data_IF_431247615780
#
_entry.id   IF_431247615780
#
_cell.length_a   1.000
_cell.length_b   1.000
_cell.length_c   1.000
_cell.angle_alpha   90.00
_cell.angle_beta   90.00
_cell.angle_gamma   90.00
#
_symmetry.space_group_name_H-M   'P 1'
#
loop_
_entity.id
_entity.type
_entity.pdbx_description
1 polymer ?
#
# COMPACT_ATOMS: atom_id res chain seq x y z
N UNK A 1 -3.78 39.29 -2.08
CA UNK A 1 -4.21 40.58 -1.96
C UNK A 1 -5.48 40.98 -1.16
N UNK A 2 -5.22 41.59 -0.09
CA UNK A 2 -6.11 42.03 0.93
C UNK A 2 -7.10 43.23 1.10
N UNK A 3 -8.65 42.35 1.23
CA UNK A 3 -9.64 43.51 0.95
C UNK A 3 -9.52 44.98 1.47
N UNK A 4 -8.35 45.67 2.29
CA UNK A 4 -7.41 46.67 2.80
C UNK A 4 -7.21 47.53 1.12
N UNK A 5 -6.85 46.69 -0.03
CA UNK A 5 -6.18 47.76 -0.67
C UNK A 5 -7.00 47.79 -1.76
N UNK A 6 -8.43 46.98 -2.19
CA UNK A 6 -9.37 47.08 -2.51
C UNK A 6 -10.40 48.50 -2.28
N UNK A 7 -10.72 48.85 -0.39
CA UNK A 7 -10.96 49.62 0.04
C UNK A 7 -10.32 50.96 -0.07
N UNK A 8 -9.22 51.17 -0.35
CA UNK A 8 -8.14 51.90 -0.66
C UNK A 8 -7.90 52.34 -1.92
N UNK A 9 -8.04 51.60 -3.24
CA UNK A 9 -8.29 51.96 -4.63
C UNK A 9 -9.84 52.50 -4.40
N UNK A 10 -10.94 52.19 -3.97
CA UNK A 10 -11.99 52.78 -4.07
C UNK A 10 -12.19 54.29 -3.77
N UNK A 11 -11.48 54.13 -2.60
CA UNK A 11 -11.13 55.54 -2.06
C UNK A 11 -10.56 56.82 -3.01
N UNK A 12 -9.57 56.19 -3.48
CA UNK A 12 -8.77 57.18 -4.38
C UNK A 12 -9.23 57.36 -5.70
N UNK A 13 -10.39 56.71 -6.30
CA UNK A 13 -11.48 56.67 -7.14
C UNK A 13 -12.04 58.10 -6.74
N UNK A 14 -13.04 58.45 -5.87
CA UNK A 14 -13.84 59.32 -5.38
C UNK A 14 -13.26 60.04 -4.74
N UNK A 15 -12.03 60.85 -4.70
CA UNK A 15 -11.66 62.11 -4.25
C UNK A 15 -12.22 63.55 -4.92
N UNK A 16 -13.90 63.24 -4.33
CA UNK A 16 -14.27 64.33 -4.55
C UNK A 16 -15.91 64.07 -3.69
N UNK A 17 -15.57 64.93 -2.49
CA UNK A 17 -17.06 65.04 -2.11
C UNK A 17 -17.04 66.26 -2.02
N UNK A 18 -17.98 66.63 -3.11
CA UNK A 18 -18.98 67.98 -3.52
C UNK A 18 -20.18 68.21 -2.62
N UNK A 19 -20.74 68.96 -1.91
CA UNK A 19 -21.59 69.71 -0.99
C UNK A 19 -22.62 68.50 -0.63
N UNK A 20 -22.67 68.05 0.65
CA UNK A 20 -23.79 67.51 1.41
C UNK A 20 -25.18 68.18 0.94
N UNK A 21 -25.70 67.45 -0.35
CA UNK A 21 -27.50 67.57 -0.40
C UNK A 21 -27.74 68.78 -1.24
N UNK A 22 -27.27 69.52 -2.09
CA UNK A 22 -27.00 70.45 -3.38
C UNK A 22 -27.39 69.88 -4.34
N UNK A 23 -28.51 70.44 -5.24
CA UNK A 23 -28.24 70.20 -6.67
C UNK A 23 -27.57 70.86 -7.42
N UNK A 24 -26.50 69.99 -8.24
CA UNK A 24 -25.48 71.06 -8.77
C UNK A 24 -25.46 71.77 -10.35
N UNK A 25 -26.83 71.63 -10.51
CA UNK A 25 -27.48 72.87 -11.67
C UNK A 25 -28.26 73.95 -11.09
N UNK A 26 -28.83 74.03 -10.31
CA UNK A 26 -29.38 75.20 -9.34
C UNK A 26 -28.75 75.49 -8.13
N UNK A 27 -27.78 75.00 -7.62
CA UNK A 27 -27.66 75.22 -6.30
C UNK A 27 -28.46 75.28 -5.10
N UNK A 28 -29.72 74.12 -5.09
CA UNK A 28 -30.39 74.26 -4.35
C UNK A 28 -30.76 72.91 -3.60
N UNK A 29 -31.09 72.69 -2.47
CA UNK A 29 -31.72 71.39 -1.38
C UNK A 29 -32.30 70.30 -2.87
N UNK A 30 -31.29 69.49 -2.19
CA UNK A 30 -31.59 68.15 -3.65
C UNK A 30 -32.15 67.09 -2.35
N UNK A 31 -33.79 67.31 -2.03
CA UNK A 31 -34.44 66.44 -1.68
C UNK A 31 -34.43 65.14 -2.12
N UNK A 32 -34.57 64.47 -3.36
CA UNK A 32 -34.88 63.95 -4.32
C UNK A 32 -33.75 63.08 -5.13
N UNK A 33 -33.46 61.57 -5.48
CA UNK A 33 -33.01 61.02 -6.21
C UNK A 33 -33.52 60.47 -6.99
N UNK A 34 -33.03 60.04 -8.37
CA UNK A 34 -33.14 59.46 -9.39
C UNK A 34 -32.29 58.04 -9.72
N UNK A 35 -33.42 57.01 -9.96
CA UNK A 35 -32.51 56.21 -9.80
C UNK A 35 -32.19 55.67 -10.56
N UNK A 36 -32.13 56.17 -11.93
CA UNK A 36 -31.92 55.89 -13.59
C UNK A 36 -30.84 56.57 -13.72
N UNK A 37 -30.35 57.93 -13.43
CA UNK A 37 -29.29 58.72 -13.34
C UNK A 37 -28.15 58.56 -11.82
N UNK A 38 -28.90 57.65 -10.98
CA UNK A 38 -28.08 57.83 -9.73
C UNK A 38 -27.17 59.09 -9.34
N UNK A 39 -28.64 60.16 -9.31
CA UNK A 39 -28.62 61.57 -9.05
C UNK A 39 -29.38 62.13 -7.90
N UNK A 40 -28.61 63.09 -7.24
CA UNK A 40 -29.71 64.15 -6.40
C UNK A 40 -29.98 65.39 -7.36
N UNK A 41 -31.66 65.10 -7.13
CA UNK A 41 -31.93 67.01 -7.86
C UNK A 41 -32.75 67.65 -6.77
N UNK A 42 -32.85 68.75 -7.43
CA UNK A 42 -33.67 69.78 -7.05
C UNK A 42 -35.11 69.96 -7.21
N UNK A 43 -36.20 70.60 -6.75
CA UNK A 43 -37.61 70.89 -7.01
C UNK A 43 -37.58 71.11 -8.65
N UNK A 44 -37.00 72.45 -9.11
CA UNK A 44 -36.79 72.90 -10.42
C UNK A 44 -36.16 72.18 -11.47
N UNK A 45 -35.27 70.88 -11.17
CA UNK A 45 -35.36 69.54 -12.05
C UNK A 45 -36.39 68.67 -12.13
N UNK A 46 -37.20 68.73 -11.24
CA UNK A 46 -38.31 68.06 -11.38
C UNK A 46 -39.33 68.13 -12.24
N UNK A 47 -39.16 69.54 -12.44
CA UNK A 47 -40.12 70.22 -13.71
C UNK A 47 -39.36 70.39 -14.82
N UNK A 48 -38.60 69.53 -14.88
CA UNK A 48 -37.43 69.59 -16.15
C UNK A 48 -37.97 68.54 -17.20
N UNK A 49 -37.70 68.37 -18.46
CA UNK A 49 -37.88 66.95 -19.44
C UNK A 49 -36.91 66.01 -18.89
N UNK A 50 -35.77 66.41 -18.14
CA UNK A 50 -34.84 65.56 -17.98
C UNK A 50 -35.20 64.75 -16.82
N UNK A 51 -36.05 64.66 -15.83
CA UNK A 51 -36.55 63.43 -15.09
C UNK A 51 -37.70 63.16 -14.92
N UNK A 52 -38.41 63.63 -15.60
CA UNK A 52 -40.54 63.43 -15.99
C UNK A 52 -40.51 61.98 -16.22
N UNK A 53 -39.41 61.07 -16.87
CA UNK A 53 -39.67 59.22 -17.16
C UNK A 53 -38.92 58.46 -15.93
N UNK A 54 -38.33 59.20 -15.25
CA UNK A 54 -37.11 58.35 -14.03
C UNK A 54 -38.17 57.93 -12.95
N UNK A 55 -37.87 57.01 -12.38
CA UNK A 55 -38.49 56.64 -11.34
C UNK A 55 -36.98 57.21 -10.15
N UNK A 56 -38.11 57.73 -9.45
CA UNK A 56 -37.53 59.20 -8.57
C UNK A 56 -37.91 58.58 -6.97
N UNK A 57 -37.03 58.90 -5.81
CA UNK A 57 -37.63 58.70 -4.86
C UNK A 57 -36.95 59.77 -4.07
N UNK A 58 -37.72 60.00 -2.69
CA UNK A 58 -36.65 61.07 -1.71
C UNK A 58 -35.69 60.29 -0.99
N UNK A 59 -35.03 61.50 -0.96
CA UNK A 59 -33.14 61.04 -0.37
C UNK A 59 -33.27 59.72 0.82
N UNK A 60 -34.07 60.32 1.72
CA UNK A 60 -34.16 59.45 2.83
C UNK A 60 -34.57 57.79 2.36
N UNK A 61 -35.84 57.74 1.64
CA UNK A 61 -36.56 56.62 1.27
C UNK A 61 -35.04 55.51 0.37
N UNK A 62 -34.69 56.40 -0.71
CA UNK A 62 -33.48 56.10 -1.36
C UNK A 62 -32.35 55.04 -0.81
N UNK A 63 -31.77 56.07 0.42
CA UNK A 63 -30.79 55.91 1.12
C UNK A 63 -31.12 54.85 2.15
N UNK A 64 -31.96 55.04 2.44
CA UNK A 64 -32.99 53.68 3.65
C UNK A 64 -32.83 52.27 2.52
N UNK A 65 -33.20 52.46 1.76
CA UNK A 65 -33.50 50.95 0.64
C UNK A 65 -31.90 50.38 0.15
N UNK A 66 -31.33 51.49 -0.19
CA UNK A 66 -29.99 51.29 -0.57
C UNK A 66 -29.13 50.43 0.22
N UNK A 67 -28.85 51.28 1.47
CA UNK A 67 -28.65 50.71 3.03
C UNK A 67 -28.87 49.36 3.61
N UNK A 68 -30.53 49.02 2.89
CA UNK A 68 -30.84 47.93 3.22
C UNK A 68 -30.17 46.39 2.40
N UNK A 69 -30.27 47.17 0.81
CA UNK A 69 -29.85 46.12 -0.13
C UNK A 69 -28.03 46.06 0.16
N UNK A 70 -27.26 46.91 0.53
CA UNK A 70 -25.97 46.68 0.60
C UNK A 70 -25.81 45.90 1.82
N UNK A 71 -26.67 46.25 3.33
CA UNK A 71 -25.98 45.10 4.55
C UNK A 71 -26.81 43.90 3.60
N UNK A 72 -27.74 43.77 3.18
CA UNK A 72 -28.17 42.10 2.72
C UNK A 72 -27.10 41.29 1.66
N UNK A 73 -26.29 42.04 1.27
CA UNK A 73 -25.24 41.75 -0.11
C UNK A 73 -23.68 41.40 0.96
N UNK A 74 -24.00 42.78 1.93
CA UNK A 74 -22.81 41.87 2.58
C UNK A 74 -22.92 41.30 3.59
N UNK A 75 -24.00 41.00 3.77
CA UNK A 75 -24.23 39.32 4.59
C UNK A 75 -23.99 38.05 3.81
N UNK A 76 -24.44 38.22 2.58
CA UNK A 76 -24.20 37.31 1.68
C UNK A 76 -22.35 37.09 1.45
N UNK A 77 -22.22 37.95 1.02
CA UNK A 77 -20.61 38.18 1.31
C UNK A 77 -19.83 37.65 2.57
N UNK A 78 -20.18 37.69 3.84
CA UNK A 78 -19.93 37.09 5.12
C UNK A 78 -19.93 35.73 4.45
N UNK A 79 -21.12 35.37 4.26
CA UNK A 79 -21.25 33.95 4.35
C UNK A 79 -20.49 33.11 3.70
N UNK A 80 -20.17 33.89 2.19
CA UNK A 80 -19.11 33.21 1.30
C UNK A 80 -17.71 33.16 1.69
N UNK A 81 -17.85 33.96 1.99
CA UNK A 81 -16.20 34.51 2.46
C UNK A 81 -15.75 32.81 3.74
N UNK A 82 -16.84 32.85 4.51
CA UNK A 82 -16.82 31.84 5.58
C UNK A 82 -16.39 30.36 5.01
N UNK A 83 -17.72 30.28 3.99
CA UNK A 83 -17.82 29.00 3.02
C UNK A 83 -16.74 28.70 2.41
N UNK A 84 -15.65 29.60 1.85
CA UNK A 84 -14.50 29.62 0.70
C UNK A 84 -13.64 28.96 1.82
N UNK A 85 -13.15 29.97 3.31
CA UNK A 85 -12.51 29.85 4.16
C UNK A 85 -12.41 28.26 4.70
N UNK A 86 -13.63 27.46 4.87
CA UNK A 86 -13.83 26.01 5.51
C UNK A 86 -13.32 25.48 3.96
N UNK A 87 -13.22 25.37 2.91
CA UNK A 87 -13.36 24.68 2.16
C UNK A 87 -12.09 24.72 1.76
N UNK A 88 -11.03 25.92 1.44
CA UNK A 88 -9.84 25.89 1.92
C UNK A 88 -9.28 24.81 2.82
N UNK A 89 -9.92 25.20 4.14
CA UNK A 89 -8.72 24.68 5.34
C UNK A 89 -9.09 22.95 4.68
N UNK A 90 -10.15 22.60 4.84
CA UNK A 90 -10.64 21.14 3.91
C UNK A 90 -10.01 20.99 2.94
N UNK A 91 -9.34 21.41 1.78
CA UNK A 91 -8.75 20.90 0.55
C UNK A 91 -6.81 21.16 1.57
N UNK A 92 -6.62 22.08 2.04
CA UNK A 92 -5.48 21.83 2.62
C UNK A 92 -5.15 20.80 3.78
N UNK A 93 -6.28 20.18 4.68
CA UNK A 93 -5.86 18.77 5.22
C UNK A 93 -6.07 18.23 3.85
N UNK A 94 -6.67 17.86 2.83
CA UNK A 94 -6.59 16.85 1.98
C UNK A 94 -5.10 16.78 1.25
N UNK A 95 -4.03 17.66 1.11
CA UNK A 95 -3.13 18.03 0.13
C UNK A 95 -1.98 17.52 1.53
N UNK A 96 -2.21 18.23 2.55
CA UNK A 96 -1.45 17.26 3.75
C UNK A 96 -1.95 15.57 3.52
N UNK A 97 -2.91 15.37 3.90
CA UNK A 97 -3.04 13.58 4.07
C UNK A 97 -2.74 13.17 2.80
N UNK A 98 -2.72 13.46 1.54
CA UNK A 98 -2.13 12.69 0.36
C UNK A 98 -0.17 12.68 0.08
N UNK A 99 0.15 13.56 0.95
CA UNK A 99 1.61 13.76 0.69
C UNK A 99 2.17 12.69 2.08
N UNK A 100 1.37 12.52 3.35
CA UNK A 100 1.49 11.76 4.22
C UNK A 100 1.38 10.14 3.65
N UNK A 101 0.35 10.15 3.00
CA UNK A 101 -0.27 8.60 2.70
C UNK A 101 1.12 8.08 1.29
N UNK A 102 1.13 9.24 0.71
CA UNK A 102 2.46 8.92 -0.76
C UNK A 102 3.47 8.79 0.10
N UNK A 103 4.12 9.37 1.11
CA UNK A 103 5.35 9.15 1.87
C UNK A 103 5.38 7.50 2.20
N UNK A 104 4.28 7.35 3.28
CA UNK A 104 3.98 6.34 3.88
C UNK A 104 4.13 4.95 3.05
N UNK A 105 3.13 4.99 1.69
CA UNK A 105 3.27 3.90 0.84
C UNK A 105 4.73 3.98 0.07
N UNK A 106 5.47 4.83 -0.13
CA UNK A 106 6.50 4.66 -0.60
C UNK A 106 7.67 4.11 0.19
N UNK A 107 7.11 4.04 1.59
CA UNK A 107 8.64 3.91 2.67
C UNK A 107 7.97 2.04 2.75
N UNK A 108 6.48 1.60 2.89
CA UNK A 108 5.67 0.29 2.74
C UNK A 108 6.30 -0.20 1.60
N UNK A 109 6.24 0.03 -0.06
CA UNK A 109 6.85 -0.72 -1.21
C UNK A 109 8.21 -1.12 -0.73
N UNK A 110 9.22 0.33 -0.41
CA UNK A 110 10.65 0.01 0.02
C UNK A 110 10.98 -0.99 0.78
N UNK A 111 10.17 -1.17 1.51
CA UNK A 111 10.09 -2.22 2.86
C UNK A 111 10.18 -3.64 2.77
N UNK A 112 8.86 -3.84 1.72
CA UNK A 112 8.56 -5.23 0.97
C UNK A 112 9.35 -5.09 -0.27
N UNK A 113 10.02 -4.89 -0.90
CA UNK A 113 11.44 -4.90 -2.00
C UNK A 113 12.83 -5.45 -1.08
N UNK A 114 12.88 -4.51 0.29
CA UNK A 114 14.27 -4.97 0.90
C UNK A 114 13.67 -6.29 1.45
N UNK A 115 12.78 -7.00 1.95
CA UNK A 115 12.46 -8.24 2.25
C UNK A 115 12.76 -9.05 1.18
N UNK A 116 12.58 -9.23 0.37
CA UNK A 116 12.56 -9.75 -1.06
C UNK A 116 14.33 -9.91 -1.75
N UNK A 117 14.63 -8.35 -1.48
CA UNK A 117 15.94 -8.76 -1.57
C UNK A 117 16.81 -9.47 -0.68
N UNK A 118 16.78 -9.57 0.67
CA UNK A 118 17.11 -10.00 1.85
C UNK A 118 16.92 -11.54 1.64
N UNK A 119 15.86 -11.97 1.38
CA UNK A 119 15.80 -13.50 1.03
C UNK A 119 16.20 -14.08 -0.35
N UNK A 120 16.61 -13.09 -1.73
CA UNK A 120 17.83 -13.50 -2.79
C UNK A 120 19.52 -13.42 -2.32
N UNK A 121 19.71 -12.86 -1.04
CA UNK A 121 21.00 -12.84 -0.77
C UNK A 121 20.89 -13.84 0.30
N UNK A 122 20.02 -14.64 1.15
CA UNK A 122 20.83 -15.04 1.86
C UNK A 122 20.38 -16.51 1.46
N UNK A 123 19.76 -16.58 -0.33
CA UNK A 123 19.55 -18.17 -1.06
C UNK A 123 20.51 -18.36 -1.69
N UNK A 124 21.41 -17.07 -2.07
CA UNK A 124 22.64 -17.07 -2.59
C UNK A 124 23.67 -17.22 -1.93
N UNK A 125 23.57 -16.81 -0.63
CA UNK A 125 24.78 -16.76 0.20
C UNK A 125 24.71 -18.88 0.81
N UNK A 126 23.49 -19.00 1.10
CA UNK A 126 23.46 -20.59 1.14
C UNK A 126 23.78 -21.33 0.26
N UNK A 127 23.49 -21.38 -1.24
CA UNK A 127 23.88 -21.75 -2.70
C UNK A 127 25.34 -21.64 -2.03
N UNK A 128 26.16 -20.97 -2.55
CA UNK A 128 27.20 -20.52 -2.37
C UNK A 128 28.49 -21.46 -0.92
N UNK A 129 27.39 -21.23 0.30
CA UNK A 129 28.05 -21.99 1.37
C UNK A 129 28.21 -23.93 0.93
N UNK A 130 27.44 -24.00 0.42
CA UNK A 130 26.89 -25.22 -0.06
C UNK A 130 28.25 -25.51 -0.93
N UNK A 131 28.55 -24.96 -1.98
CA UNK A 131 29.45 -25.12 -3.53
C UNK A 131 30.83 -24.93 -2.44
N UNK A 132 31.17 -24.08 -1.47
CA UNK A 132 31.99 -24.12 -0.74
C UNK A 132 32.92 -25.58 0.06
N UNK A 133 31.79 -25.68 0.74
CA UNK A 133 31.75 -27.24 1.53
C UNK A 133 32.46 -28.33 0.62
N UNK A 134 31.64 -28.25 -0.82
CA UNK A 134 31.87 -29.03 -2.02
C UNK A 134 33.29 -29.56 -2.40
N UNK A 135 33.62 -27.91 -2.36
CA UNK A 135 35.34 -27.73 -3.11
C UNK A 135 36.22 -27.93 -2.67
N UNK A 136 35.92 -28.04 -0.77
CA UNK A 136 37.18 -28.14 -0.04
C UNK A 136 36.78 -29.87 0.70
N UNK A 137 35.73 -30.53 0.36
CA UNK A 137 35.68 -31.99 0.59
C UNK A 137 36.18 -32.53 -0.82
N UNK A 138 36.23 -32.25 -1.86
CA UNK A 138 37.06 -32.43 -3.40
C UNK A 138 38.21 -32.51 -3.45
N UNK A 139 38.74 -31.18 -2.93
CA UNK A 139 40.15 -30.51 -2.61
C UNK A 139 40.84 -31.91 -1.40
N UNK A 140 40.62 -32.14 -0.25
CA UNK A 140 41.02 -32.93 0.53
C UNK A 140 41.46 -34.31 -0.15
N UNK A 141 40.16 -34.78 -0.91
CA UNK A 141 40.17 -36.20 -1.50
C UNK A 141 41.37 -35.94 -2.74
N UNK A 142 41.34 -35.22 -3.36
CA UNK A 142 42.67 -34.85 -4.38
C UNK A 142 44.00 -34.87 -3.70
N UNK A 143 44.04 -34.28 -2.49
CA UNK A 143 45.62 -33.66 -2.01
C UNK A 143 45.96 -35.05 -1.21
N UNK A 144 44.87 -35.75 -0.60
CA UNK A 144 45.29 -36.86 -0.10
C UNK A 144 45.13 -38.10 -1.04
N UNK A 145 44.83 -38.15 -2.42
CA UNK A 145 45.52 -38.78 -3.49
C UNK A 145 46.92 -38.53 -4.01
N UNK A 146 47.48 -37.57 -4.17
CA UNK A 146 48.17 -36.72 -4.17
C UNK A 146 49.63 -36.74 -3.48
N UNK A 147 49.07 -37.06 -2.18
CA UNK A 147 50.23 -37.14 -1.35
C UNK A 147 50.28 -39.13 -1.24
N UNK A 148 49.72 -39.75 -1.46
CA UNK A 148 50.01 -41.19 -1.63
C UNK A 148 50.73 -41.47 -2.80
N UNK A 149 50.37 -40.74 -3.85
CA UNK A 149 51.16 -41.20 -5.06
C UNK A 149 52.86 -40.54 -4.76
N UNK A 150 52.85 -39.26 -4.23
CA UNK A 150 53.90 -38.90 -3.95
C UNK A 150 54.76 -39.55 -3.16
N UNK A 151 54.33 -40.25 -2.45
CA UNK A 151 55.22 -41.34 -1.45
C UNK A 151 55.35 -42.58 -2.40
N UNK A 152 54.29 -43.33 -2.99
CA UNK A 152 54.50 -44.14 -3.93
C UNK A 152 55.50 -43.79 -5.82
N UNK A 153 55.96 -42.54 -5.65
CA UNK A 153 56.73 -42.51 -6.23
C UNK A 153 58.21 -41.99 -6.08
N UNK A 154 58.21 -41.79 -4.49
CA UNK A 154 59.64 -41.93 -3.91
C UNK A 154 60.28 -43.41 -4.02
N UNK A 155 58.88 -43.85 -3.47
CA UNK A 155 59.47 -46.00 -2.82
C UNK A 155 59.94 -46.30 -3.84
N UNK A 156 59.21 -46.15 -5.21
CA UNK A 156 59.57 -46.70 -6.68
C UNK A 156 61.15 -46.12 -6.71
N UNK A 157 61.14 -44.79 -7.39
CA UNK A 157 62.71 -44.13 -7.46
C UNK A 157 63.84 -44.61 -6.83
N UNK A 158 63.67 -45.15 -5.18
CA UNK A 158 64.86 -45.31 -4.59
C UNK A 158 64.66 -46.93 -4.42
N UNK A 159 63.93 -47.83 -5.15
CA UNK A 159 63.87 -49.23 -5.68
C UNK A 159 64.40 -49.28 -7.09
N UNK A 160 64.15 -48.56 -7.88
CA UNK A 160 65.26 -48.21 -9.04
C UNK A 160 66.09 -48.25 -8.51
N UNK A 161 66.56 -47.19 -8.10
CA UNK A 161 68.40 -46.75 -7.69
C UNK A 161 69.05 -47.95 -6.82
N UNK A 162 67.54 -48.61 -6.20
CA UNK A 162 69.00 -49.94 -5.37
C UNK A 162 68.88 -51.29 -6.51
N UNK A 163 68.15 -51.05 -7.68
CA UNK A 163 68.46 -52.04 -8.55
C UNK A 163 69.19 -52.36 -9.37
N UNK A 164 69.64 -50.91 -9.78
CA UNK A 164 70.72 -49.95 -10.81
C UNK A 164 71.96 -50.38 -9.68
N UNK A 165 71.95 -49.83 -8.61
CA UNK A 165 73.04 -50.07 -8.27
C UNK A 165 73.59 -51.71 -8.05
N UNK A 166 72.98 -52.41 -7.80
CA UNK A 166 73.00 -53.75 -7.25
C UNK A 166 73.49 -54.71 -8.76
N UNK A 167 73.05 -54.31 -10.15
CA UNK A 167 73.58 -54.90 -10.91
C UNK A 167 74.70 -54.38 -11.91
N UNK A 168 75.16 -53.40 -11.13
CA UNK A 168 76.84 -52.65 -11.08
C UNK A 168 77.20 -53.28 -10.24
N UNK A 169 77.26 -54.25 -9.01
CA UNK A 169 78.34 -55.06 -8.15
C UNK A 169 78.58 -56.53 -8.66
N UNK A 170 79.68 -56.74 -8.32
CA UNK A 170 80.55 -58.19 -8.66
C UNK A 170 79.82 -59.55 -7.93
N UNK A 171 79.99 -60.49 -8.83
CA UNK A 171 78.99 -61.68 -8.71
C UNK A 171 78.66 -61.97 -7.66
N UNK A 172 79.37 -62.00 -6.26
CA UNK A 172 79.49 -62.19 -4.74
C UNK A 172 78.44 -61.39 -4.44
N UNK A 173 78.57 -60.76 -4.48
CA UNK A 173 77.56 -59.21 -3.92
C UNK A 173 76.51 -59.44 -4.02
N UNK A 174 76.25 -59.35 -5.98
CA UNK A 174 75.10 -59.17 -6.43
C UNK A 174 74.10 -60.75 -5.77
N UNK A 175 74.46 -61.55 -5.75
CA UNK A 175 73.65 -62.76 -5.13
C UNK A 175 73.36 -63.07 -3.89
N UNK A 176 74.74 -61.96 -2.71
CA UNK A 176 73.65 -61.77 -1.69
C UNK A 176 72.76 -60.85 -1.49
N UNK A 177 72.55 -59.55 -2.17
CA UNK A 177 71.79 -58.76 -2.09
C UNK A 177 70.39 -59.36 -3.23
N UNK A 178 70.21 -59.87 -4.29
CA UNK A 178 69.73 -60.47 -5.37
C UNK A 178 68.29 -60.38 -4.62
N UNK A 179 68.06 -61.12 -3.72
CA UNK A 179 66.67 -61.99 -3.00
C UNK A 179 65.79 -60.57 -2.54
N UNK A 180 66.35 -59.68 -1.97
CA UNK A 180 65.80 -58.61 -1.18
C UNK A 180 65.06 -57.43 -1.97
N UNK A 181 66.58 -57.24 -2.82
CA UNK A 181 65.64 -56.47 -4.17
C UNK A 181 65.01 -56.61 -5.12
N UNK A 182 64.65 -57.90 -4.93
CA UNK A 182 63.45 -58.71 -5.54
C UNK A 182 62.11 -58.68 -4.91
N UNK A 183 62.19 -59.20 -4.27
CA UNK A 183 61.04 -59.07 -3.06
C UNK A 183 60.22 -57.81 -3.41
N UNK A 184 60.75 -56.75 -3.12
CA UNK A 184 60.98 -55.12 -2.99
C UNK A 184 60.25 -55.01 -4.69
N UNK A 185 60.93 -54.99 -5.53
CA UNK A 185 60.41 -54.91 -6.95
C UNK A 185 59.48 -55.29 -7.49
N UNK A 186 58.92 -56.33 -6.63
CA UNK A 186 57.53 -57.62 -7.38
C UNK A 186 56.39 -56.79 -6.59
N UNK A 187 57.01 -55.35 -5.05
CA UNK A 187 55.38 -55.52 -4.79
C UNK A 187 54.58 -54.47 -5.86
N UNK A 188 53.67 -54.75 -6.10
CA UNK A 188 52.26 -53.95 -6.61
C UNK A 188 52.02 -52.42 -6.20
N UNK A 189 52.32 -51.25 -6.94
CA UNK A 189 51.82 -50.15 -6.83
C UNK A 189 50.19 -49.76 -6.41
N UNK A 190 50.12 -48.87 -5.63
CA UNK A 190 48.26 -49.27 -5.09
C UNK A 190 47.35 -48.76 -5.98
N UNK A 191 46.67 -49.13 -6.64
CA UNK A 191 45.62 -48.95 -7.05
C UNK A 191 44.81 -47.30 -7.52
N UNK A 192 46.05 -47.05 -8.87
CA UNK A 192 46.04 -45.26 -9.24
C UNK A 192 45.08 -45.11 -10.09
N UNK A 193 43.94 -45.17 -10.01
CA UNK A 193 42.61 -45.10 -10.93
C UNK A 193 41.73 -43.85 -10.28
N UNK A 194 41.18 -42.93 -11.06
CA UNK A 194 40.48 -41.98 -10.91
C UNK A 194 39.41 -42.37 -10.18
N UNK A 195 38.93 -41.55 -8.86
CA UNK A 195 37.64 -41.44 -8.13
C UNK A 195 36.82 -41.04 -8.91
N UNK A 196 35.91 -41.59 -9.35
CA UNK A 196 34.29 -41.25 -9.84
C UNK A 196 33.99 -39.81 -9.03
N UNK A 197 33.63 -38.70 -8.96
CA UNK A 197 32.84 -37.90 -8.78
C UNK A 197 33.96 -36.76 -8.10
N UNK A 198 35.03 -37.00 -8.87
CA UNK A 198 36.37 -35.80 -8.00
C UNK A 198 35.83 -33.82 -8.51
N UNK A 199 35.16 -34.11 -9.74
CA UNK A 199 34.80 -32.98 -10.16
C UNK A 199 33.80 -31.89 -9.67
N UNK A 200 33.51 -31.00 -9.11
CA UNK A 200 32.39 -30.14 -8.80
C UNK A 200 30.74 -30.48 -9.87
N UNK A 201 29.90 -31.02 -9.04
CA UNK A 201 28.36 -30.91 -9.50
C UNK A 201 27.76 -30.00 -9.34
N UNK A 202 28.54 -29.12 -11.24
CA UNK A 202 28.29 -28.15 -11.54
C UNK A 202 26.36 -27.90 -11.81
N UNK A 203 26.12 -29.19 -12.01
CA UNK A 203 24.75 -29.81 -12.64
C UNK A 203 23.71 -29.16 -11.35
N UNK A 204 24.20 -30.00 -10.09
CA UNK A 204 23.73 -30.17 -9.01
C UNK A 204 23.19 -29.09 -8.24
N UNK A 205 24.92 -27.53 -8.81
CA UNK A 205 24.08 -26.54 -7.64
C UNK A 205 23.70 -25.57 -9.18
N UNK A 206 23.69 -25.32 -10.22
CA UNK A 206 23.03 -24.62 -11.11
C UNK A 206 21.87 -25.27 -11.90
N UNK A 207 21.56 -26.63 -11.96
CA UNK A 207 20.51 -27.16 -12.19
C UNK A 207 18.97 -27.00 -11.77
N UNK A 208 18.16 -26.35 -12.50
CA UNK A 208 17.29 -25.25 -11.77
C UNK A 208 17.04 -24.20 -10.75
N UNK A 209 18.12 -23.27 -10.67
CA UNK A 209 18.43 -22.72 -9.34
C UNK A 209 17.66 -22.16 -9.35
N UNK A 210 17.16 -21.08 -10.20
CA UNK A 210 16.22 -19.92 -10.52
C UNK A 210 14.84 -20.27 -10.10
N UNK A 211 14.77 -21.99 -10.78
CA UNK A 211 12.51 -22.41 -10.54
C UNK A 211 13.09 -22.42 -8.72
N UNK A 212 14.19 -23.33 -8.07
CA UNK A 212 14.02 -23.80 -6.75
C UNK A 212 14.06 -22.63 -5.76
N UNK A 213 15.01 -21.63 -6.19
CA UNK A 213 14.82 -20.69 -5.27
C UNK A 213 13.53 -19.63 -5.68
N UNK A 214 12.49 -19.75 -6.71
CA UNK A 214 11.45 -19.44 -7.17
C UNK A 214 10.43 -19.90 -6.26
N UNK A 215 10.37 -21.23 -6.25
CA UNK A 215 9.70 -22.22 -5.34
C UNK A 215 9.82 -21.93 -3.83
N UNK A 216 10.53 -21.75 -3.18
CA UNK A 216 10.74 -21.35 -2.07
C UNK A 216 10.36 -19.67 -1.58
N UNK A 217 10.56 -19.02 -2.85
CA UNK A 217 10.03 -17.16 -2.42
C UNK A 217 8.46 -17.47 -2.55
N UNK A 218 8.15 -18.24 -3.06
CA UNK A 218 6.10 -18.81 -3.11
C UNK A 218 5.61 -18.98 -1.08
N UNK A 219 6.74 -20.36 -0.50
CA UNK A 219 6.91 -19.80 0.74
C UNK A 219 6.44 -18.71 1.67
N UNK A 220 7.44 -17.95 1.46
CA UNK A 220 8.12 -16.64 1.67
C UNK A 220 7.36 -15.71 1.58
N UNK A 221 6.73 -15.60 0.72
CA UNK A 221 5.28 -14.33 0.09
C UNK A 221 3.83 -14.87 0.28
N UNK A 222 3.77 -14.17 1.13
CA UNK A 222 1.28 -14.45 1.15
C UNK A 222 0.93 -13.75 0.24
N UNK A 223 0.29 -14.21 -0.60
CA UNK A 223 -1.10 -14.27 -1.78
C UNK A 223 -1.91 -13.74 -0.86
N UNK A 224 -2.97 -12.93 -1.11
CA UNK A 224 -4.25 -12.42 -0.64
C UNK A 224 -4.73 -12.04 -1.77
N UNK A 225 -6.13 -13.01 -2.07
CA UNK A 225 -6.88 -12.19 -2.96
C UNK A 225 -7.64 -11.03 -2.79
N UNK A 226 -7.97 -10.59 -1.80
CA UNK A 226 -8.78 -9.28 -1.18
C UNK A 226 -7.96 -8.74 -0.14
N UNK A 227 -7.40 -6.93 -0.82
CA UNK A 227 -6.69 -5.83 0.19
C UNK A 227 -7.87 -4.93 1.12
N UNK A 228 -7.85 -4.81 1.91
CA UNK A 228 -8.72 -3.99 2.37
C UNK A 228 -8.22 -2.11 1.75
N UNK A 229 -9.21 -1.47 1.22
CA UNK A 229 -9.08 -0.24 1.05
C UNK A 229 -9.78 0.82 2.16
N UNK A 230 -8.55 1.82 2.43
CA UNK A 230 -7.86 2.62 3.42
C UNK A 230 -8.85 3.97 2.93
N UNK A 231 -9.18 4.34 1.23
CA UNK A 231 -9.45 5.27 1.14
C UNK A 231 -11.20 4.82 1.53
N UNK A 232 -11.58 3.95 1.46
CA UNK A 232 -12.96 3.46 1.81
C UNK A 232 -13.34 3.12 3.58
N UNK A 233 -12.39 3.16 4.23
CA UNK A 233 -12.72 2.52 6.06
C UNK A 233 -13.26 3.75 6.69
N UNK A 234 -14.02 3.77 7.22
CA UNK A 234 -14.33 4.26 8.14
C UNK A 234 -13.31 4.71 9.26
N UNK A 235 -13.53 6.14 9.97
CA UNK A 235 -12.56 7.04 10.35
C UNK A 235 -11.84 6.19 11.91
N UNK A 236 -13.06 5.12 12.46
CA UNK A 236 -12.93 4.87 13.39
C UNK A 236 -12.03 3.44 13.57
N UNK A 237 -11.98 3.06 12.06
CA UNK A 237 -11.20 1.45 11.92
C UNK A 237 -9.83 1.97 11.83
N UNK A 238 -8.98 0.80 12.09
CA UNK A 238 -7.55 0.69 11.72
C UNK A 238 -7.20 -0.40 11.10
N UNK A 239 -6.00 -0.48 10.44
CA UNK A 239 -5.90 -1.28 8.80
C UNK A 239 -4.81 -1.33 9.34
N UNK A 240 -4.04 -2.77 8.73
CA UNK A 240 -2.30 -3.58 9.17
C UNK A 240 -1.90 -2.90 7.95
N UNK A 241 -0.36 -2.34 7.92
CA UNK A 241 0.88 -2.45 6.76
C UNK A 241 0.33 -3.01 5.71
N UNK A 242 -0.22 -4.66 6.18
CA UNK A 242 -0.36 -6.02 5.27
C UNK A 242 -1.82 -5.53 4.52
N UNK A 243 -2.49 -4.37 5.15
CA UNK A 243 -4.12 -4.11 4.33
C UNK A 243 -4.68 -5.63 4.00
N UNK A 244 -4.56 -6.21 5.35
CA UNK A 244 -5.36 -7.51 5.39
C UNK A 244 -6.37 -7.62 6.80
N UNK A 245 -5.58 -6.74 8.24
CA UNK A 245 -6.40 -6.91 9.30
C UNK A 245 -6.80 -5.57 9.37
N UNK A 246 -7.94 -5.72 10.31
CA UNK A 246 -8.75 -4.36 10.71
C UNK A 246 -9.42 -4.42 12.30
N UNK A 247 -9.21 -3.59 13.15
CA UNK A 247 -9.65 -3.43 14.31
C UNK A 247 -10.27 -2.32 14.63
N UNK A 248 -11.30 -1.94 15.74
CA UNK A 248 -11.63 -0.62 15.97
C UNK A 248 -10.74 0.32 16.88
N UNK A 249 -10.31 1.32 15.95
CA UNK A 249 -9.62 1.80 16.94
C UNK A 249 -10.63 2.82 18.32
N UNK A 250 -9.61 3.44 19.07
CA UNK A 250 -9.84 3.95 20.66
C UNK A 250 -9.97 5.77 19.56
N UNK A 251 -9.90 6.38 19.27
CA UNK A 251 -10.06 7.33 18.83
C UNK A 251 -10.13 7.35 16.95
N UNK A 252 -11.26 8.23 16.58
CA UNK A 252 -11.63 8.61 15.18
C UNK A 252 -10.12 9.31 14.80
N UNK A 253 -9.69 8.66 13.58
CA UNK A 253 -8.51 9.25 12.55
C UNK A 253 -9.14 10.58 12.50
N UNK A 254 -8.02 11.69 12.06
CA UNK A 254 -8.45 12.99 11.49
C UNK A 254 -8.32 12.74 10.48
N UNK A 255 -8.99 11.94 9.55
CA UNK A 255 -9.07 11.31 8.04
C UNK A 255 -9.46 12.75 7.05
N UNK A 256 -8.97 13.23 5.80
CA UNK A 256 -9.96 13.90 4.99
C UNK A 256 -11.30 13.00 4.93
N UNK A 257 -12.58 13.98 4.14
CA UNK A 257 -13.63 13.25 4.17
C UNK A 257 -13.42 13.22 2.05
N UNK A 258 -14.07 11.94 1.99
CA UNK A 258 -13.58 12.08 0.48
C UNK A 258 -15.03 10.65 -0.17
N UNK A 259 -15.53 10.44 -1.09
CA UNK A 259 -16.82 10.24 -1.85
C UNK A 259 -16.85 8.56 -1.34
N UNK A 260 -15.78 8.20 -1.56
CA UNK A 260 -15.21 6.77 -1.07
C UNK A 260 -15.58 6.17 0.31
N UNK A 261 -15.42 7.22 1.31
CA UNK A 261 -15.46 6.75 2.97
C UNK A 261 -16.37 7.04 3.34
N UNK A 262 -16.84 5.35 3.95
CA UNK A 262 -18.08 5.74 5.20
C UNK A 262 -17.53 6.27 5.88
N UNK A 263 -18.88 7.23 6.12
CA UNK A 263 -18.71 8.64 6.76
C UNK A 263 -19.51 7.74 8.69
N UNK A 264 -20.75 7.24 8.55
CA UNK A 264 -21.70 6.70 9.70
C UNK A 264 -22.04 5.63 9.99
N UNK A 265 -21.61 4.56 8.97
CA UNK A 265 -21.10 2.97 9.36
C UNK A 265 -20.04 2.23 9.52
N UNK A 266 -19.67 1.79 10.42
CA UNK A 266 -18.11 1.58 10.72
C UNK A 266 -18.07 0.70 10.17
N UNK A 267 -17.43 0.54 8.69
CA UNK A 267 -17.35 -0.19 7.94
C UNK A 267 -16.12 0.13 6.88
N UNK A 268 -15.47 -0.59 6.08
CA UNK A 268 -14.55 -0.69 4.81
C UNK A 268 -15.15 -1.36 3.54
N UNK A 269 -14.15 -1.48 2.19
CA UNK A 269 -14.66 -2.18 1.23
C UNK A 269 -12.94 -3.09 1.28
N UNK A 270 -13.37 -4.41 0.58
CA UNK A 270 -11.95 -5.12 0.35
C UNK A 270 -11.64 -4.28 -1.67
N UNK A 271 -10.44 -4.49 -2.15
CA UNK A 271 -9.88 -4.73 -3.70
C UNK A 271 -9.18 -5.84 -3.43
N UNK A 272 -9.45 -6.37 -4.93
CA UNK A 272 -10.40 -6.00 -6.49
C UNK A 272 -12.20 -5.83 -6.21
N UNK A 273 -12.12 -5.00 -7.08
CA UNK A 273 -13.80 -5.11 -7.04
C UNK A 273 -13.92 -6.74 -8.51
N UNK A 274 -15.12 -7.34 -8.47
CA UNK A 274 -14.96 -8.47 -9.39
C UNK A 274 -16.35 -7.90 -10.19
N UNK A 275 -16.15 -8.49 -11.37
CA UNK A 275 -17.14 -8.22 -12.48
C UNK A 275 -17.93 -9.70 -12.72
N UNK A 276 -17.25 -10.56 -12.59
CA UNK A 276 -17.50 -11.55 -13.41
C UNK A 276 -16.59 -12.89 -12.60
N UNK A 277 -16.88 -14.40 -12.71
CA UNK A 277 -15.76 -15.31 -11.90
C UNK A 277 -16.37 -16.03 -11.20
N UNK A 278 -15.65 -16.82 -10.16
CA UNK A 278 -15.74 -17.33 -9.13
C UNK A 278 -14.73 -17.00 -8.03
N UNK A 279 -15.03 -16.24 -6.58
CA UNK A 279 -13.96 -15.57 -5.92
C UNK A 279 -14.58 -16.12 -4.55
N UNK A 280 -12.92 -16.31 -3.87
CA UNK A 280 -13.33 -17.40 -2.15
C UNK A 280 -12.03 -16.62 -1.71
N UNK A 281 -12.34 -15.97 -0.50
CA UNK A 281 -11.44 -15.74 0.86
C UNK A 281 -12.36 -15.45 1.98
N UNK A 282 -11.59 -15.79 2.66
CA UNK A 282 -11.66 -16.44 4.48
C UNK A 282 -11.47 -14.99 4.90
N UNK A 283 -12.07 -15.10 6.48
CA UNK A 283 -11.74 -14.00 7.06
C UNK A 283 -11.74 -14.89 8.76
N UNK A 284 -10.84 -14.82 9.51
CA UNK A 284 -10.46 -14.58 10.43
C UNK A 284 -11.15 -13.54 11.52
N UNK A 285 -12.38 -14.03 12.76
CA UNK A 285 -13.19 -12.98 12.82
C UNK A 285 -12.58 -13.33 14.49
N UNK A 286 -11.72 -14.52 14.69
CA UNK A 286 -11.50 -14.71 16.30
C UNK A 286 -12.60 -14.93 17.48
N UNK A 287 -12.76 -14.63 18.27
CA UNK A 287 -13.01 -14.40 19.39
C UNK A 287 -14.30 -12.96 19.78
N UNK A 288 -14.25 -12.45 18.30
CA UNK A 288 -14.88 -11.00 18.54
C UNK A 288 -16.53 -11.59 18.72
N UNK A 289 -17.05 -10.72 19.29
CA UNK A 289 -18.87 -10.64 19.53
C UNK A 289 -19.36 -9.86 18.71
N UNK A 290 -19.06 -8.88 17.85
CA UNK A 290 -19.55 -8.31 16.90
C UNK A 290 -18.85 -7.95 15.72
N UNK A 291 -19.62 -8.54 14.54
CA UNK A 291 -18.99 -8.63 13.02
C UNK A 291 -19.62 -8.48 12.08
N UNK A 292 -19.25 -7.60 10.77
CA UNK A 292 -19.98 -7.70 9.30
C UNK A 292 -19.13 -8.40 8.32
N UNK A 293 -19.69 -9.12 7.71
CA UNK A 293 -18.92 -9.89 6.66
C UNK A 293 -19.98 -10.32 5.23
N UNK A 294 -19.15 -9.79 4.17
CA UNK A 294 -20.20 -9.61 3.06
C UNK A 294 -19.63 -8.88 1.32
N UNK A 295 -20.30 -9.03 0.56
CA UNK A 295 -19.95 -8.14 -0.50
C UNK A 295 -21.04 -7.54 -0.60
N UNK A 296 -20.05 -5.96 -1.61
CA UNK A 296 -20.99 -5.19 -1.99
C UNK A 296 -20.32 -5.16 -2.96
N UNK A 297 -21.72 -4.08 -3.67
CA UNK A 297 -21.95 -3.48 -5.10
C UNK A 297 -20.98 -2.35 -5.00
N UNK A 298 -20.21 -1.56 -5.98
CA UNK A 298 -19.27 -0.85 -6.19
C UNK A 298 -20.18 0.06 -6.27
N UNK A 299 -21.25 0.35 -6.39
CA UNK A 299 -22.00 1.55 -6.16
C UNK A 299 -22.64 1.49 -4.87
N UNK A 300 -22.79 1.33 -3.79
CA UNK A 300 -23.31 0.85 -2.61
C UNK A 300 -22.91 3.00 -1.66
N UNK A 301 -23.64 3.42 -1.39
CA UNK A 301 -23.97 4.25 -1.06
C UNK A 301 -22.81 4.23 0.36
N UNK A 302 -22.31 5.14 0.11
CA UNK A 302 -20.79 5.42 2.00
C UNK A 302 -21.61 6.70 2.79
N UNK A 303 -22.49 7.70 2.19
CA UNK A 303 -22.56 8.43 3.25
C UNK A 303 -24.05 8.19 3.61
N UNK A 304 -24.14 8.71 4.87
CA UNK A 304 -25.64 8.53 6.16
C UNK A 304 -25.41 6.72 6.12
N UNK A 305 -26.54 6.77 6.90
CA UNK A 305 -27.15 5.37 7.41
C UNK A 305 -27.15 4.43 6.34
N UNK A 306 -26.55 3.22 6.47
CA UNK A 306 -26.39 2.49 5.08
C UNK A 306 -27.51 0.88 5.58
N UNK A 307 -28.32 0.74 5.06
CA UNK A 307 -28.33 -1.09 5.02
C UNK A 307 -28.01 -1.88 4.56
N UNK A 308 -28.04 -2.76 5.65
CA UNK A 308 -27.45 -3.98 5.08
C UNK A 308 -28.09 -5.47 4.24
N UNK A 309 -28.55 -4.64 2.94
CA UNK A 309 -29.82 -5.39 2.29
C UNK A 309 -29.53 -5.38 0.79
N UNK A 310 -30.10 -6.46 -0.16
CA UNK A 310 -29.69 -6.29 -1.21
C UNK A 310 -30.30 -5.49 -2.07
N UNK A 311 -31.53 -4.45 -1.71
CA UNK A 311 -31.58 -3.03 -2.33
C UNK A 311 -30.48 -1.97 -2.07
N UNK A 312 -30.23 -2.42 -1.05
CA UNK A 312 -29.13 -1.40 -1.26
C UNK A 312 -27.33 -1.44 -1.40
N UNK A 313 -27.35 -2.89 -1.85
CA UNK A 313 -26.62 -2.92 -2.53
C UNK A 313 -25.23 -4.04 -2.13
N UNK A 314 -26.04 -5.03 -0.33
CA UNK A 314 -25.30 -5.09 0.19
C UNK A 314 -25.75 -6.85 0.65
N UNK A 315 -24.76 -7.86 0.34
CA UNK A 315 -25.20 -9.20 1.09
C UNK A 315 -24.30 -9.59 2.21
N UNK A 316 -24.56 -9.36 3.23
CA UNK A 316 -23.61 -10.05 4.49
C UNK A 316 -24.29 -10.70 5.35
N UNK A 317 -23.34 -11.33 6.30
CA UNK A 317 -23.71 -11.82 7.21
C UNK A 317 -22.95 -11.28 8.89
N UNK A 318 -23.68 -11.85 9.49
CA UNK A 318 -23.00 -10.70 10.83
C UNK A 318 -23.31 -11.29 12.19
N UNK A 319 -22.44 -11.66 13.19
CA UNK A 319 -22.69 -11.26 14.23
C UNK A 319 -22.85 -10.34 15.44
N UNK A 320 -23.62 -10.27 15.95
CA UNK A 320 -23.96 -9.32 17.26
C UNK A 320 -24.11 -10.16 18.66
N UNK A 321 -24.03 -9.20 19.41
CA UNK A 321 -24.09 -9.74 20.63
C UNK A 321 -23.51 -10.80 21.31
N UNK A 322 -22.58 -11.38 20.40
CA UNK A 322 -21.36 -12.75 20.65
C UNK A 322 -22.39 -14.21 20.25
N UNK A 323 -23.39 -13.93 20.42
CA UNK A 323 -24.43 -15.40 19.88
C UNK A 323 -25.37 -14.72 18.58
N UNK A 324 -25.98 -13.67 18.39
CA UNK A 324 -26.55 -13.14 17.33
C UNK A 324 -26.63 -13.36 16.00
N UNK A 325 -26.62 -14.52 15.05
CA UNK A 325 -25.99 -14.62 13.95
C UNK A 325 -27.33 -14.40 13.08
N UNK A 326 -26.95 -13.22 11.95
CA UNK A 326 -28.14 -12.28 10.60
C UNK A 326 -27.59 -12.77 9.61
N UNK A 327 -28.40 -12.96 8.45
CA UNK A 327 -27.84 -12.50 7.13
C UNK A 327 -28.94 -10.97 6.75
N UNK A 328 -28.49 -10.41 5.90
CA UNK A 328 -28.47 -9.50 5.36
C UNK A 328 -29.96 -9.65 4.18
N UNK A 329 -30.84 -10.02 4.63
CA UNK A 329 -31.86 -10.60 3.66
C UNK A 329 -32.54 -9.35 3.27
N UNK A 330 -33.55 -9.79 2.23
CA UNK A 330 -35.20 -8.39 2.50
C UNK A 330 -36.64 -9.89 2.73
N UNK A 331 -36.99 -9.58 4.02
CA UNK A 331 -37.11 -8.35 5.10
C UNK A 331 -35.55 -8.92 5.53
N UNK A 332 -34.92 -7.66 6.25
CA UNK A 332 -34.01 -7.43 7.25
C UNK A 332 -33.83 -8.50 8.29
N UNK A 333 -32.45 -8.87 8.29
CA UNK A 333 -32.26 -9.90 10.17
C UNK A 333 -32.99 -11.19 10.32
N UNK A 334 -32.80 -11.96 8.99
CA UNK A 334 -33.25 -13.58 9.25
C UNK A 334 -32.18 -14.13 10.13
N UNK A 335 -32.69 -14.90 11.52
CA UNK A 335 -31.42 -15.19 12.30
C UNK A 335 -31.34 -16.54 11.56
N UNK A 336 -30.03 -16.48 11.63
CA UNK A 336 -29.17 -17.68 11.16
C UNK A 336 -28.91 -18.97 12.42
N UNK A 337 -29.57 -19.89 12.33
CA UNK A 337 -29.00 -20.94 13.59
C UNK A 337 -28.10 -21.95 13.18
N UNK A 338 -26.83 -20.93 13.80
CA UNK A 338 -25.52 -22.17 13.44
C UNK A 338 -25.40 -23.15 14.37
N UNK A 339 -25.11 -24.33 13.92
CA UNK A 339 -24.84 -25.77 14.62
C UNK A 339 -23.17 -25.44 15.11
N UNK A 340 -22.53 -24.48 15.22
CA UNK A 340 -21.15 -24.19 15.29
C UNK A 340 -20.60 -23.03 15.30
N UNK A 341 -20.39 -22.34 15.95
CA UNK A 341 -19.37 -21.21 16.36
C UNK A 341 -18.45 -20.94 14.71
N UNK A 342 -18.65 -20.04 13.88
CA UNK A 342 -17.06 -20.36 13.22
C UNK A 342 -16.15 -19.37 13.48
N UNK A 343 -15.09 -20.89 13.45
CA UNK A 343 -13.78 -20.55 13.53
C UNK A 343 -12.63 -21.08 12.87
N UNK A 344 -11.69 -20.53 12.60
CA UNK A 344 -10.82 -20.80 11.21
C UNK A 344 -10.47 -22.44 11.31
N UNK A 345 -10.41 -23.23 10.67
CA UNK A 345 -9.94 -24.54 10.91
C UNK A 345 -8.21 -24.58 10.75
N UNK A 346 -7.52 -24.96 11.40
CA UNK A 346 -6.07 -24.71 10.74
C UNK A 346 -5.98 -25.44 9.77
N UNK A 347 -5.08 -24.49 8.92
CA UNK A 347 -4.53 -24.92 7.59
C UNK A 347 -3.94 -26.39 7.14
N UNK A 348 -3.10 -26.72 8.37
CA UNK A 348 -2.63 -27.83 8.70
C UNK A 348 -2.98 -29.34 8.74
N UNK A 349 -4.99 -29.19 8.47
CA UNK A 349 -5.92 -30.57 8.83
C UNK A 349 -6.99 -30.19 7.51
N UNK A 350 -6.35 -30.80 6.51
CA UNK A 350 -7.30 -31.76 5.80
C UNK A 350 -6.44 -31.42 4.05
N UNK A 351 -5.98 -32.32 3.70
CA UNK A 351 -5.80 -32.63 2.28
C UNK A 351 -6.41 -34.53 3.07
N UNK A 352 -7.68 -34.51 2.74
CA UNK A 352 -8.21 -35.97 2.81
C UNK A 352 -9.24 -35.85 3.85
N UNK A 353 -10.80 -35.53 2.66
CA UNK A 353 -12.38 -35.78 2.80
C UNK A 353 -12.97 -34.83 1.66
N UNK A 354 -12.66 -35.13 0.43
CA UNK A 354 -13.78 -35.21 -1.05
C UNK A 354 -14.86 -36.08 -0.10
N UNK A 355 -15.91 -35.73 0.78
CA UNK A 355 -17.56 -36.32 1.13
C UNK A 355 -17.61 -36.55 -0.48
N UNK A 356 -18.12 -37.05 -1.28
CA UNK A 356 -18.86 -37.85 -2.28
C UNK A 356 -20.30 -37.69 -1.61
N UNK A 357 -20.81 -36.45 -2.44
CA UNK A 357 -22.47 -36.40 -2.99
C UNK A 357 -22.80 -37.64 -3.57
N UNK A 358 -23.29 -38.50 -3.41
CA UNK A 358 -24.06 -39.64 -4.65
C UNK A 358 -25.29 -38.84 -5.42
N UNK A 359 -26.13 -38.90 -5.94
CA UNK A 359 -26.92 -38.53 -6.41
C UNK A 359 -28.32 -39.44 -6.09
#
# INVERSE_FOLDING_TARGET
MTLRNIVEAYRLEKGGASGAGVCEKHGEDAGMFCEDCGQLFCPECLESEQHLKHTQRSVRDATLTYKEMLRSQLQSLRVKLETFSQERAASDHTARHIRSQAQNVSRQIKAEFLKLQRFLRDEEQARLATLREEEKMKTELVNERLRRLTEDIATLTETIADVERLIDTKDSSFLEGYKSIEERAESKPRDAAPRSGALIDVAGHLGSLGFSVWEKMQGFVQYTPVSLDVNSAHPDLRISDCLRETWDGQASLPLPDNPERFDSTVGLLGRPAFASGRHCWDVEVGDKTAWTLGVARASVARKGPVSVSPQGGLWAVGLAKGAEFSAGTTPFGVPLALKRKPRRKDPTKNADEQDTLDS
#
